data_IF_696987377701
#
_entry.id   IF_696987377701
#
_cell.length_a   1.000
_cell.length_b   1.000
_cell.length_c   1.000
_cell.angle_alpha   90.00
_cell.angle_beta   90.00
_cell.angle_gamma   90.00
#
_symmetry.space_group_name_H-M   'P 1'
#
loop_
_entity.id
_entity.type
_entity.pdbx_description
1 polymer ?
#
# COMPACT_ATOMS: atom_id res chain seq x y z
N UNK A 1 -15.16 9.78 8.27
CA UNK A 1 -15.38 10.43 7.46
C UNK A 1 -13.54 10.52 7.10
N UNK A 2 -13.27 10.37 5.65
CA UNK A 2 -12.15 10.99 5.14
C UNK A 2 -11.21 12.27 5.15
N UNK A 3 -10.66 12.59 6.04
CA UNK A 3 -10.28 14.11 5.92
C UNK A 3 -9.58 14.64 4.51
N UNK A 4 -8.86 14.11 3.80
CA UNK A 4 -8.07 14.78 3.19
C UNK A 4 -9.08 15.11 2.05
N UNK A 5 -10.26 13.98 1.69
CA UNK A 5 -11.90 14.55 0.96
C UNK A 5 -12.74 15.27 1.11
N UNK A 6 -13.02 15.61 2.53
CA UNK A 6 -13.90 16.71 2.88
C UNK A 6 -13.59 18.07 3.58
N UNK A 7 -12.31 18.16 3.13
CA UNK A 7 -11.73 19.73 3.01
C UNK A 7 -11.38 20.05 2.44
N UNK A 8 -11.95 19.78 1.46
CA UNK A 8 -10.92 20.64 0.13
C UNK A 8 -12.14 22.05 0.27
N UNK A 9 -11.27 23.17 -0.24
CA UNK A 9 -11.76 23.89 -0.60
C UNK A 9 -12.28 24.22 -2.47
N UNK A 10 -12.97 25.54 -2.65
CA UNK A 10 -13.53 25.70 -3.85
C UNK A 10 -12.44 25.51 -4.65
N UNK A 11 -11.08 25.97 -4.95
CA UNK A 11 -10.27 26.14 -5.98
C UNK A 11 -9.50 24.51 -5.98
N UNK A 12 -9.37 23.41 -5.11
CA UNK A 12 -8.82 22.42 -4.70
C UNK A 12 -9.73 21.79 -5.09
N UNK A 13 -11.20 21.40 -5.08
CA UNK A 13 -12.30 20.68 -5.65
C UNK A 13 -12.18 20.95 -6.69
N UNK A 14 -11.88 22.28 -7.47
CA UNK A 14 -11.75 22.48 -9.30
C UNK A 14 -10.86 21.99 -9.63
N UNK A 15 -9.63 21.81 -9.03
CA UNK A 15 -8.29 21.40 -9.15
C UNK A 15 -8.53 19.74 -9.20
N UNK A 16 -9.50 18.97 -8.41
CA UNK A 16 -9.51 17.81 -8.70
C UNK A 16 -9.96 17.31 -9.71
N UNK A 17 -11.25 17.99 -10.41
CA UNK A 17 -11.95 17.43 -11.20
C UNK A 17 -10.69 17.83 -12.32
N UNK A 18 -10.26 18.44 -13.16
CA UNK A 18 -9.47 18.91 -13.76
C UNK A 18 -8.06 17.71 -14.05
N UNK A 19 -7.87 17.38 -12.53
CA UNK A 19 -7.26 16.60 -13.10
C UNK A 19 -7.97 14.52 -12.97
N UNK A 20 -8.86 14.35 -12.75
CA UNK A 20 -9.47 13.30 -13.22
C UNK A 20 -9.73 13.56 -14.62
N UNK A 21 -10.16 14.62 -15.02
CA UNK A 21 -10.41 14.69 -16.61
C UNK A 21 -8.60 14.78 -17.20
N UNK A 22 -7.38 15.46 -16.84
CA UNK A 22 -6.51 14.91 -17.30
C UNK A 22 -5.69 13.70 -16.97
N UNK A 23 -6.02 12.92 -16.23
CA UNK A 23 -5.48 11.58 -16.13
C UNK A 23 -6.29 10.84 -17.23
N UNK A 24 -7.78 10.94 -17.13
CA UNK A 24 -8.62 9.92 -18.07
C UNK A 24 -7.79 9.95 -19.68
N UNK A 25 -7.65 11.30 -20.10
CA UNK A 25 -7.30 11.50 -20.95
C UNK A 25 -5.95 11.19 -21.28
N UNK A 26 -4.80 10.99 -20.79
CA UNK A 26 -3.43 10.26 -20.39
C UNK A 26 -3.40 8.87 -20.39
N UNK A 27 -4.59 8.35 -19.99
CA UNK A 27 -4.58 6.91 -20.18
C UNK A 27 -5.32 6.56 -21.63
N UNK A 28 -6.75 7.55 -21.68
CA UNK A 28 -6.85 7.02 -22.95
C UNK A 28 -5.86 6.96 -24.13
N UNK A 29 -4.70 8.62 -23.79
CA UNK A 29 -3.62 8.35 -25.01
C UNK A 29 -2.51 7.43 -25.29
N UNK A 30 -2.62 6.68 -23.97
CA UNK A 30 -1.72 5.69 -23.82
C UNK A 30 -1.90 3.90 -24.26
N UNK A 31 -3.24 4.19 -24.21
CA UNK A 31 -3.83 2.60 -24.16
C UNK A 31 -4.48 2.27 -25.42
N UNK A 32 -4.74 3.60 -26.35
CA UNK A 32 -5.52 3.72 -27.56
C UNK A 32 -7.37 3.58 -27.56
N UNK A 33 -7.14 3.65 -25.91
CA UNK A 33 -8.98 3.09 -26.04
C UNK A 33 -9.74 4.44 -25.54
N UNK A 34 -10.73 4.38 -26.16
CA UNK A 34 -11.41 5.49 -25.16
C UNK A 34 -11.90 5.44 -23.80
N UNK A 35 -12.62 6.88 -23.66
CA UNK A 35 -12.72 6.99 -22.39
C UNK A 35 -13.91 6.01 -21.31
N UNK A 36 -14.70 5.58 -22.13
CA UNK A 36 -15.88 4.62 -21.79
C UNK A 36 -15.04 3.26 -21.69
N UNK A 37 -14.13 2.98 -22.34
CA UNK A 37 -13.57 1.58 -21.65
C UNK A 37 -11.93 1.49 -20.99
N UNK A 38 -11.79 3.07 -20.81
CA UNK A 38 -10.43 3.17 -19.93
C UNK A 38 -10.27 1.99 -18.66
N UNK A 39 -11.03 1.66 -18.03
CA UNK A 39 -10.86 0.68 -16.82
C UNK A 39 -10.67 -0.57 -17.39
N UNK A 40 -10.87 -0.93 -18.79
CA UNK A 40 -10.28 -2.16 -19.07
C UNK A 40 -8.63 -2.05 -19.79
N UNK A 41 -8.45 -0.94 -19.10
CA UNK A 41 -6.90 -0.98 -20.06
C UNK A 41 -5.91 -1.32 -18.99
N UNK A 42 -4.55 -1.27 -19.33
CA UNK A 42 -3.34 -1.85 -18.68
C UNK A 42 -3.37 -0.94 -16.86
N UNK A 43 -3.01 0.14 -17.59
CA UNK A 43 -3.23 1.20 -16.53
C UNK A 43 -4.34 1.31 -15.79
N UNK A 44 -5.39 1.58 -16.32
CA UNK A 44 -6.97 1.60 -16.28
C UNK A 44 -6.97 0.73 -14.76
N UNK A 45 -6.89 -0.67 -15.11
CA UNK A 45 -6.74 -1.43 -14.11
C UNK A 45 -6.11 -0.96 -12.95
N UNK A 46 -4.40 -1.12 -13.18
CA UNK A 46 -3.48 -0.46 -12.58
C UNK A 46 -3.70 0.50 -11.55
N UNK A 47 -5.18 1.50 -12.23
CA UNK A 47 -5.04 2.57 -11.07
C UNK A 47 -6.05 2.01 -9.96
N UNK A 48 -7.39 1.17 -10.46
CA UNK A 48 -8.58 0.95 -9.54
C UNK A 48 -8.44 -0.23 -8.81
N UNK A 49 -6.98 -1.04 -9.34
CA UNK A 49 -6.44 -2.24 -8.30
C UNK A 49 -5.57 -1.45 -7.19
N UNK A 50 -4.65 -0.08 -7.37
CA UNK A 50 -3.98 0.83 -6.43
C UNK A 50 -4.91 1.04 -5.22
N UNK A 51 -5.95 1.85 -5.98
CA UNK A 51 -7.39 2.20 -4.65
C UNK A 51 -7.71 1.65 -3.93
N UNK A 52 -7.88 0.40 -4.59
CA UNK A 52 -8.13 -0.85 -4.03
C UNK A 52 -9.40 -0.44 -2.70
N UNK A 53 -9.37 -0.68 -1.45
CA UNK A 53 -10.31 -0.20 -0.43
C UNK A 53 -10.58 1.37 -0.13
N UNK A 54 -9.45 2.20 -0.41
CA UNK A 54 -9.64 3.56 -0.34
C UNK A 54 -10.66 3.98 -0.86
N UNK A 55 -11.12 5.53 -0.79
CA UNK A 55 -11.54 6.59 -1.50
C UNK A 55 -10.83 6.56 -2.71
N UNK A 56 -11.37 6.68 -3.54
CA UNK A 56 -11.22 7.18 -5.21
C UNK A 56 -10.14 8.30 -5.30
N UNK A 57 -10.91 9.23 -4.47
CA UNK A 57 -9.59 10.52 -4.29
C UNK A 57 -8.81 10.80 -3.94
N UNK A 58 -8.53 10.30 -2.87
CA UNK A 58 -7.30 9.85 -2.01
C UNK A 58 -5.58 10.02 -2.73
N UNK A 59 -5.75 9.11 -3.49
CA UNK A 59 -4.74 8.75 -4.55
C UNK A 59 -4.48 10.53 -5.52
N UNK A 60 -5.32 10.15 -6.04
CA UNK A 60 -5.12 11.90 -6.83
C UNK A 60 -4.96 13.22 -5.84
N UNK A 61 -5.38 13.21 -4.42
CA UNK A 61 -5.11 14.68 -3.81
C UNK A 61 -3.81 13.82 -3.20
N UNK A 62 -3.42 13.08 -3.13
CA UNK A 62 -1.48 13.02 -2.76
C UNK A 62 -0.99 13.49 -3.33
N UNK A 63 -1.40 12.74 -4.91
CA UNK A 63 -0.18 13.26 -6.12
C UNK A 63 -0.07 14.95 -6.37
N UNK A 64 -1.59 16.04 -6.30
CA UNK A 64 -1.73 17.17 -6.55
C UNK A 64 -1.02 17.31 -5.07
N UNK A 65 -1.15 17.32 -4.26
CA UNK A 65 -0.62 17.48 -2.90
C UNK A 65 1.18 17.80 -3.21
N UNK A 66 1.76 16.54 -3.58
CA UNK A 66 3.06 16.67 -3.78
C UNK A 66 3.44 17.31 -4.71
N UNK A 67 2.79 17.79 -5.62
CA UNK A 67 2.65 18.46 -7.08
C UNK A 67 2.58 19.86 -6.85
N UNK A 68 2.61 20.28 -5.67
CA UNK A 68 2.18 21.75 -5.02
C UNK A 68 0.56 22.35 -6.73
N UNK A 69 -0.43 20.99 -6.14
CA UNK A 69 -1.20 21.49 -7.59
C UNK A 69 -1.40 21.66 -8.36
N UNK A 70 -0.02 21.45 -9.34
CA UNK A 70 0.52 21.65 -10.42
C UNK A 70 0.19 20.22 -11.39
N UNK A 71 -1.22 20.28 -12.35
CA UNK A 71 -1.81 18.96 -12.71
C UNK A 71 -1.47 18.26 -13.25
N UNK A 72 -0.60 18.85 -14.74
CA UNK A 72 0.26 17.99 -15.42
C UNK A 72 1.60 17.56 -14.57
N UNK A 73 2.36 17.47 -13.51
CA UNK A 73 3.16 17.00 -12.99
C UNK A 73 2.43 16.28 -11.93
N UNK A 74 0.72 16.16 -11.65
CA UNK A 74 0.53 15.31 -10.33
C UNK A 74 0.06 14.06 -11.53
N UNK A 75 -0.42 13.83 -12.91
CA UNK A 75 -0.73 13.38 -13.69
C UNK A 75 0.26 12.70 -14.21
N UNK A 76 1.31 13.20 -14.54
CA UNK A 76 2.51 12.09 -14.85
C UNK A 76 3.21 11.30 -13.56
N UNK A 77 3.31 11.86 -12.09
CA UNK A 77 3.92 11.01 -11.36
C UNK A 77 2.68 9.84 -11.15
N UNK A 78 1.29 10.15 -11.75
CA UNK A 78 0.42 8.99 -11.53
C UNK A 78 0.79 7.79 -13.03
N UNK A 79 1.16 8.09 -13.84
CA UNK A 79 1.52 7.64 -14.82
C UNK A 79 2.79 6.92 -15.05
N UNK A 80 3.40 7.30 -13.99
CA UNK A 80 5.14 6.86 -14.18
C UNK A 80 4.51 5.50 -12.83
N UNK A 81 3.97 5.67 -12.05
CA UNK A 81 3.39 5.14 -10.94
C UNK A 81 3.13 3.96 -11.32
N UNK A 82 1.78 4.09 -12.05
CA UNK A 82 0.83 2.55 -13.04
C UNK A 82 1.58 1.95 -13.91
N UNK A 83 2.34 2.85 -14.98
CA UNK A 83 3.56 2.27 -15.69
C UNK A 83 4.61 1.48 -14.86
N UNK A 84 5.04 1.71 -13.65
CA UNK A 84 6.00 0.96 -12.63
C UNK A 84 5.10 -0.08 -12.37
N UNK A 85 4.06 -0.39 -11.78
CA UNK A 85 3.46 -1.03 -11.38
C UNK A 85 3.12 -2.23 -11.89
N UNK A 86 2.97 -1.96 -13.15
CA UNK A 86 2.68 -3.11 -14.50
C UNK A 86 3.87 -3.76 -14.47
N UNK A 87 5.09 -2.51 -15.51
CA UNK A 87 6.06 -3.33 -15.24
C UNK A 87 7.05 -4.14 -14.30
N UNK A 88 6.88 -3.68 -13.01
CA UNK A 88 7.61 -4.59 -11.80
C UNK A 88 6.84 -5.78 -11.76
N UNK A 89 5.39 -5.73 -11.82
CA UNK A 89 4.87 -6.87 -11.86
C UNK A 89 4.11 -6.99 -9.97
N UNK A 90 3.77 -5.84 -9.44
CA UNK A 90 3.10 -5.69 -8.36
C UNK A 90 1.83 -7.00 -8.33
N UNK A 91 1.30 -6.57 -9.12
CA UNK A 91 -0.31 -7.48 -9.14
C UNK A 91 0.33 -8.78 -8.81
N UNK A 92 1.37 -9.15 -9.47
CA UNK A 92 1.83 -10.80 -9.48
C UNK A 92 2.12 -11.05 -8.04
N UNK A 93 3.41 -10.08 -8.10
CA UNK A 93 3.65 -10.63 -6.60
C UNK A 93 2.70 -10.15 -5.38
N UNK A 94 1.76 -9.36 -5.26
CA UNK A 94 0.16 -10.11 -4.22
C UNK A 94 -0.22 -10.70 -5.00
N UNK A 95 0.02 -11.43 -5.91
CA UNK A 95 -0.83 -12.85 -5.98
C UNK A 95 -0.88 -14.36 -5.58
N UNK A 96 0.75 -13.95 -5.58
CA UNK A 96 2.05 -14.73 -4.98
C UNK A 96 1.92 -14.60 -3.44
N UNK A 97 1.74 -13.35 -3.20
CA UNK A 97 2.28 -12.72 -1.42
C UNK A 97 3.62 -13.57 -1.37
N UNK A 98 3.58 -14.29 0.25
CA UNK A 98 4.64 -15.19 0.29
C UNK A 98 5.69 -16.05 -0.26
N UNK A 99 4.60 -16.72 -1.05
CA UNK A 99 4.99 -17.47 -2.06
C UNK A 99 6.26 -17.25 -2.82
N UNK A 100 6.38 -16.11 -3.29
CA UNK A 100 6.97 -15.47 -4.06
C UNK A 100 8.32 -15.06 -3.45
N UNK A 101 8.35 -14.93 -2.08
CA UNK A 101 9.52 -14.22 -1.14
C UNK A 101 10.25 -15.60 -0.48
N UNK A 102 11.33 -15.55 0.02
CA UNK A 102 12.16 -16.42 0.90
C UNK A 102 11.55 -16.41 2.01
N UNK A 103 11.08 -17.47 2.55
CA UNK A 103 10.69 -18.08 3.41
C UNK A 103 11.96 -17.69 5.28
N UNK A 104 13.34 -18.57 5.28
CA UNK A 104 13.93 -17.48 5.64
C UNK A 104 14.59 -15.89 5.69
N UNK A 105 14.61 -15.67 4.33
CA UNK A 105 14.25 -14.47 4.55
C UNK A 105 13.24 -13.44 5.66
N UNK A 106 12.18 -14.17 5.48
CA UNK A 106 10.61 -13.43 6.35
C UNK A 106 11.24 -13.58 7.50
N UNK A 107 11.08 -15.26 7.90
CA UNK A 107 11.96 -15.70 9.26
C UNK A 107 13.12 -14.86 10.02
N UNK A 108 13.80 -14.00 9.57
CA UNK A 108 14.79 -12.59 10.07
C UNK A 108 13.92 -11.98 10.87
N UNK A 109 12.38 -11.28 10.63
CA UNK A 109 12.23 -10.13 11.21
C UNK A 109 12.45 -8.97 11.18
N UNK A 110 12.98 -8.97 9.81
CA UNK A 110 14.29 -7.56 9.65
C UNK A 110 13.39 -6.47 9.20
N UNK A 111 11.79 -7.18 8.79
CA UNK A 111 10.99 -5.91 8.45
C UNK A 111 9.75 -6.49 8.84
N UNK A 112 9.11 -6.00 9.36
CA UNK A 112 7.30 -6.32 9.77
C UNK A 112 6.31 -5.65 10.53
N UNK A 113 4.96 -5.49 10.38
CA UNK A 113 3.81 -4.37 10.77
C UNK A 113 3.59 -5.28 12.32
N UNK A 114 3.81 -3.84 12.81
CA UNK A 114 3.07 -3.69 14.12
C UNK A 114 2.98 -3.07 15.18
N UNK A 115 1.25 -3.41 15.28
CA UNK A 115 0.59 -2.24 16.47
C UNK A 115 0.22 -0.41 15.43
N UNK A 116 -0.05 -0.06 16.40
CA UNK A 116 -0.30 1.60 15.86
C UNK A 116 0.51 2.32 16.43
N UNK A 117 0.55 3.72 16.13
CA UNK A 117 1.19 4.67 16.79
C UNK A 117 0.23 6.06 17.19
N UNK A 118 0.53 6.75 18.49
CA UNK A 118 -0.10 7.56 19.09
C UNK A 118 -1.25 8.58 17.87
N UNK A 119 -0.95 8.70 17.12
CA UNK A 119 -2.02 9.13 16.09
C UNK A 119 -3.14 8.24 15.38
N UNK A 120 -2.70 6.66 15.37
CA UNK A 120 -3.56 5.71 14.74
C UNK A 120 -2.80 5.40 13.34
N UNK A 121 -1.70 5.83 13.29
CA UNK A 121 -0.92 4.87 11.72
C UNK A 121 -0.39 3.44 12.11
N UNK A 122 -0.53 2.69 11.24
CA UNK A 122 0.57 1.58 11.59
C UNK A 122 1.98 1.84 11.53
N UNK A 123 2.31 0.80 12.42
CA UNK A 123 3.39 0.96 12.35
C UNK A 123 4.91 -0.09 11.67
N UNK A 124 5.48 0.14 10.71
CA UNK A 124 6.44 -0.87 10.25
C UNK A 124 7.62 -0.69 10.88
N UNK A 125 8.40 -1.63 11.74
CA UNK A 125 10.26 -1.94 12.11
C UNK A 125 10.56 -2.34 10.79
N UNK A 126 11.99 -1.58 11.11
CA UNK A 126 13.08 -2.27 10.08
C UNK A 126 14.25 -2.41 11.58
N UNK A 127 14.64 -3.51 11.62
CA UNK A 127 15.54 -3.86 12.49
C UNK A 127 16.89 -3.88 11.67
N UNK A 128 17.62 -3.01 11.06
CA UNK A 128 18.39 -2.84 10.15
C UNK A 128 20.12 -3.89 10.36
N UNK A 129 19.96 -3.88 11.38
CA UNK A 129 21.07 -5.34 12.24
C UNK A 129 20.95 -6.37 11.70
N UNK A 130 19.48 -6.68 11.39
CA UNK A 130 19.24 -8.08 10.39
C UNK A 130 19.14 -8.15 9.07
N UNK A 131 19.50 -6.66 8.68
CA UNK A 131 19.78 -6.66 6.81
C UNK A 131 21.10 -6.81 7.02
N UNK A 132 21.93 -7.97 6.05
CA UNK A 132 23.24 -8.38 6.10
C UNK A 132 23.44 -8.13 4.25
N UNK A 133 24.17 -6.82 3.45
CA UNK A 133 24.42 -6.95 2.49
C UNK A 133 25.07 -8.49 1.74
N UNK A 134 23.99 -8.64 0.44
CA UNK A 134 24.37 -9.67 -0.15
C UNK A 134 24.20 -11.24 0.32
N UNK A 135 23.37 -10.96 1.94
CA UNK A 135 22.97 -12.21 2.18
C UNK A 135 22.00 -12.93 1.44
N UNK A 136 20.64 -12.58 0.69
CA UNK A 136 19.70 -12.92 0.20
C UNK A 136 19.77 -11.82 -1.61
N UNK A 137 19.35 -12.66 -2.53
CA UNK A 137 19.51 -11.87 -3.52
C UNK A 137 19.04 -10.12 -3.26
N UNK A 138 19.29 -9.81 -4.24
CA UNK A 138 18.64 -8.44 -4.25
C UNK A 138 17.27 -7.96 -4.65
N UNK A 139 16.75 -8.70 -5.36
CA UNK A 139 14.90 -8.85 -6.02
C UNK A 139 14.07 -9.64 -5.15
N UNK A 140 14.44 -10.60 -4.36
CA UNK A 140 14.13 -10.96 -3.31
C UNK A 140 13.63 -10.27 -1.89
N UNK A 141 14.61 -9.24 -1.56
CA UNK A 141 14.43 -8.38 -0.63
C UNK A 141 13.61 -6.69 -1.12
N UNK A 142 14.06 -6.80 -2.28
CA UNK A 142 12.92 -5.46 -2.86
C UNK A 142 11.67 -6.13 -3.04
N UNK A 143 11.29 -7.46 -3.41
CA UNK A 143 9.83 -7.87 -2.95
C UNK A 143 9.39 -7.50 -1.95
N UNK A 144 10.13 -7.88 -0.84
CA UNK A 144 9.83 -8.30 0.58
C UNK A 144 9.23 -6.71 1.06
N UNK A 145 9.97 -6.02 0.69
CA UNK A 145 10.13 -4.30 0.77
C UNK A 145 8.42 -4.04 0.45
N UNK A 146 8.22 -4.10 -1.21
CA UNK A 146 7.33 -3.96 -1.70
C UNK A 146 5.62 -4.36 -1.10
N UNK A 147 5.71 -5.77 -0.65
CA UNK A 147 4.94 -6.99 -0.27
C UNK A 147 4.51 -5.86 1.05
N UNK A 148 5.14 -5.54 1.79
CA UNK A 148 4.96 -4.45 3.52
C UNK A 148 4.46 -3.73 2.94
N UNK A 149 5.27 -2.97 1.59
CA UNK A 149 4.59 -1.41 1.69
C UNK A 149 3.00 -1.08 1.01
N UNK A 150 2.70 -2.61 0.06
CA UNK A 150 0.93 -3.09 -0.17
C UNK A 150 0.53 -3.09 0.90
N UNK A 151 1.16 -4.06 2.07
CA UNK A 151 0.31 -4.64 3.25
C UNK A 151 0.07 -3.68 4.44
N UNK A 152 0.83 -2.97 4.32
CA UNK A 152 0.78 -1.58 5.21
C UNK A 152 -0.37 -0.69 5.31
N UNK A 153 -1.18 -0.58 3.50
CA UNK A 153 -1.91 -0.22 3.19
C UNK A 153 -2.98 -0.65 3.66
N UNK A 154 -3.31 -1.83 3.66
CA UNK A 154 -4.42 -2.73 4.05
C UNK A 154 -4.59 -2.34 5.83
N UNK A 155 -4.30 -1.61 6.64
CA UNK A 155 -4.27 -1.63 7.70
C UNK A 155 -4.12 -0.16 7.90
N UNK A 156 -5.23 0.70 7.19
CA UNK A 156 -5.21 2.11 7.50
C UNK A 156 -6.47 1.93 7.60
N UNK A 157 -6.58 2.99 8.70
CA UNK A 157 -8.05 3.16 9.40
C UNK A 157 -8.30 4.65 9.24
N UNK A 158 -9.03 4.64 8.33
CA UNK A 158 -9.71 6.06 8.20
C UNK A 158 -10.47 6.66 9.69
N UNK A 159 -9.72 8.02 9.59
CA UNK A 159 -9.17 8.99 8.83
C UNK A 159 -7.67 8.77 8.32
N UNK A 160 -7.06 7.81 9.13
CA UNK A 160 -5.85 7.61 9.30
C UNK A 160 -5.20 6.87 7.79
N UNK A 161 -4.33 7.85 7.07
CA UNK A 161 -3.77 7.16 5.57
C UNK A 161 -2.65 6.73 4.95
N UNK A 162 -1.74 7.25 6.36
CA UNK A 162 -0.69 7.00 6.57
C UNK A 162 0.28 6.24 7.33
N UNK A 163 1.45 5.95 7.25
CA UNK A 163 2.19 4.70 7.93
C UNK A 163 3.27 5.81 9.00
N UNK A 164 3.93 4.60 9.98
CA UNK A 164 4.74 4.71 10.36
C UNK A 164 5.85 3.97 10.42
N UNK A 165 7.15 4.35 9.84
CA UNK A 165 8.66 3.52 9.90
C UNK A 165 9.57 4.14 10.54
N UNK A 166 9.91 2.84 11.77
CA UNK A 166 10.86 2.76 12.63
C UNK A 166 11.82 2.14 11.87
N UNK A 167 13.20 2.64 11.83
CA UNK A 167 14.53 1.87 11.54
C UNK A 167 15.62 1.77 12.64
N UNK A 168 15.34 0.49 13.20
CA UNK A 168 16.07 0.54 14.41
C UNK A 168 17.65 -0.04 13.77
N UNK A 169 18.57 0.87 14.05
CA UNK A 169 20.31 0.92 14.14
C UNK A 169 20.54 0.29 15.31
N UNK A 170 19.97 -0.34 16.33
CA UNK A 170 20.62 -1.16 17.71
C UNK A 170 21.85 -2.19 17.23
N UNK A 171 22.75 -2.10 17.17
CA UNK A 171 24.35 -2.85 16.76
C UNK A 171 24.19 -2.39 15.34
N UNK A 172 23.75 -1.71 14.93
CA UNK A 172 24.11 -1.39 13.34
C UNK A 172 25.92 -1.55 13.03
N UNK A 173 26.29 -2.09 11.84
CA UNK A 173 27.66 -2.24 11.57
C UNK A 173 27.44 -1.55 10.15
N UNK A 174 29.04 -1.47 9.30
CA UNK A 174 28.90 -1.40 7.78
C UNK A 174 28.34 -2.64 6.91
N UNK A 175 28.35 -3.76 7.49
CA UNK A 175 27.86 -4.99 6.59
C UNK A 175 26.49 -5.31 6.67
N UNK A 176 25.88 -4.06 7.41
CA UNK A 176 24.86 -3.57 6.96
C UNK A 176 23.42 -2.44 6.31
N UNK A 177 25.14 -1.86 5.81
CA UNK A 177 24.54 -0.85 5.05
C UNK A 177 24.17 -1.21 3.20
N UNK A 178 23.28 -1.06 2.85
CA UNK A 178 22.87 -1.61 1.50
C UNK A 178 22.51 -0.28 0.67
N UNK A 179 23.57 0.27 -0.08
CA UNK A 179 23.24 1.58 -0.64
C UNK A 179 22.25 1.47 -1.77
N UNK A 180 22.45 0.02 -2.42
CA UNK A 180 21.43 0.01 -3.71
C UNK A 180 19.93 -0.10 -3.00
N UNK A 181 19.83 -1.14 -2.17
CA UNK A 181 18.63 -1.38 -1.37
C UNK A 181 18.04 -0.30 -0.91
N UNK A 182 19.08 0.73 -0.28
CA UNK A 182 17.98 2.48 -0.20
C UNK A 182 18.26 3.04 -0.92
N UNK A 183 18.70 2.92 -2.06
CA UNK A 183 17.76 3.95 -2.71
C UNK A 183 17.27 3.07 -3.65
N UNK A 184 16.84 1.76 -3.62
CA UNK A 184 15.55 1.60 -4.58
C UNK A 184 14.54 1.71 -3.44
N UNK A 185 14.41 1.83 -2.57
CA UNK A 185 13.68 2.43 -1.44
C UNK A 185 13.30 3.90 -1.46
N UNK A 186 14.14 4.44 -1.40
CA UNK A 186 14.01 6.16 -1.76
C UNK A 186 13.38 6.26 -3.13
N UNK A 187 13.91 5.72 -4.12
CA UNK A 187 12.89 5.84 -5.40
C UNK A 187 11.30 5.21 -4.93
N UNK A 188 11.11 4.09 -4.46
CA UNK A 188 9.20 3.77 -4.07
C UNK A 188 8.49 5.16 -3.24
N UNK A 189 9.42 5.40 -2.23
CA UNK A 189 8.97 6.73 -1.38
C UNK A 189 8.50 7.57 -2.18
N UNK A 190 9.35 8.30 -3.42
CA UNK A 190 9.23 9.70 -4.16
C UNK A 190 8.38 9.19 -5.18
N UNK A 191 8.38 8.17 -5.90
CA UNK A 191 7.78 7.95 -7.34
C UNK A 191 6.82 6.68 -7.19
N UNK A 192 6.55 6.29 -6.15
CA UNK A 192 5.39 5.21 -6.01
C UNK A 192 4.09 5.14 -5.02
N UNK A 193 5.16 5.77 -4.04
CA UNK A 193 4.19 5.46 -2.86
C UNK A 193 4.00 6.90 -1.95
N UNK A 194 2.64 7.98 -2.67
CA UNK A 194 3.22 9.08 -2.25
C UNK A 194 2.29 9.07 -1.21
N UNK A 195 2.71 10.37 -0.17
CA UNK A 195 2.55 10.80 1.08
C UNK A 195 2.29 8.96 2.28
N UNK A 196 2.62 7.99 1.60
CA UNK A 196 3.17 7.12 2.06
C UNK A 196 2.90 7.12 4.50
N UNK A 197 4.03 7.96 4.53
CA UNK A 197 4.72 7.96 5.41
C UNK A 197 4.67 8.94 6.25
N UNK A 198 3.44 9.02 7.59
CA UNK A 198 3.19 10.69 8.52
C UNK A 198 4.54 10.10 9.41
N UNK A 199 5.34 9.48 9.67
CA UNK A 199 6.76 9.39 10.59
C UNK A 199 7.71 8.66 9.70
N UNK A 200 8.65 9.07 9.56
CA UNK A 200 10.33 8.26 9.39
C UNK A 200 11.32 8.24 10.56
N UNK A 201 11.27 7.17 11.54
CA UNK A 201 12.10 7.89 12.97
C UNK A 201 13.14 6.62 12.62
N UNK A 202 14.07 7.33 12.84
CA UNK A 202 15.55 6.39 12.70
C UNK A 202 16.14 6.49 14.35
N UNK A 203 15.70 5.57 14.82
CA UNK A 203 15.44 5.29 16.28
C UNK A 203 17.66 4.31 16.03
N UNK A 204 18.20 4.55 17.37
CA UNK A 204 19.47 4.20 18.33
C UNK A 204 20.62 4.32 17.36
N UNK A 205 20.67 5.53 16.07
CA UNK A 205 21.97 5.38 15.07
C UNK A 205 23.39 5.61 15.52
N UNK A 206 24.32 4.72 15.44
CA UNK A 206 25.24 4.80 15.86
C UNK A 206 26.28 5.70 15.32
N UNK A 207 27.54 6.32 15.87
CA UNK A 207 28.47 7.87 15.39
C UNK A 207 28.25 7.24 13.59
N UNK A 208 28.50 6.03 13.45
CA UNK A 208 29.58 5.65 12.38
C UNK A 208 28.71 5.62 11.40
N UNK A 209 26.99 5.80 11.47
CA UNK A 209 25.81 6.04 11.03
C UNK A 209 25.93 7.41 10.29
N UNK A 210 26.28 8.18 10.78
CA UNK A 210 26.39 9.40 10.12
C UNK A 210 27.21 10.08 9.01
N UNK A 211 28.61 9.21 8.54
CA UNK A 211 28.81 9.36 7.30
C UNK A 211 27.87 8.26 5.76
N UNK A 212 27.10 7.19 6.36
CA UNK A 212 26.40 7.05 5.69
C UNK A 212 24.55 7.61 5.40
N UNK A 213 24.78 8.39 6.58
CA UNK A 213 23.32 9.22 6.29
C UNK A 213 23.92 11.09 5.60
N UNK A 214 24.94 11.54 5.38
CA UNK A 214 25.47 12.31 4.54
C UNK A 214 25.54 11.57 3.33
N UNK A 215 25.37 10.42 2.76
CA UNK A 215 25.33 9.74 1.80
C UNK A 215 23.56 9.85 1.30
N UNK A 216 23.00 8.90 1.85
CA UNK A 216 21.51 8.82 1.85
C UNK A 216 20.73 9.99 1.79
N UNK A 217 21.22 10.97 2.57
CA UNK A 217 20.19 12.36 2.60
C UNK A 217 20.09 13.07 1.70
N UNK A 218 21.69 13.08 0.43
CA UNK A 218 21.51 13.35 -0.92
C UNK A 218 20.73 12.77 -1.97
N UNK A 219 20.14 11.62 -1.62
CA UNK A 219 18.88 11.23 -2.49
C UNK A 219 17.53 11.34 -2.27
N UNK A 220 17.19 11.96 -0.79
CA UNK A 220 16.20 12.58 -0.51
C UNK A 220 15.80 13.66 -0.65
N UNK A 221 14.48 13.99 -1.58
CA UNK A 221 13.73 15.20 -2.00
C UNK A 221 13.63 15.80 -0.36
N UNK A 222 13.92 17.23 -0.39
CA UNK A 222 13.81 17.97 1.05
C UNK A 222 12.94 17.71 1.99
N UNK A 223 11.22 18.03 1.03
CA UNK A 223 10.00 17.34 2.16
C UNK A 223 10.72 16.05 3.00
N UNK A 224 10.96 14.61 2.39
CA UNK A 224 11.11 13.58 2.97
C UNK A 224 11.96 13.26 3.70
N UNK A 225 13.10 14.10 3.64
CA UNK A 225 13.99 14.84 4.55
C UNK A 225 13.77 15.03 5.91
N UNK A 226 12.94 16.16 5.72
CA UNK A 226 12.51 17.50 7.14
C UNK A 226 11.04 16.00 8.01
N UNK A 227 10.72 15.19 7.44
CA UNK A 227 10.22 14.20 8.17
C UNK A 227 10.49 13.31 8.95
N UNK A 228 12.04 13.19 8.68
CA UNK A 228 13.08 12.27 8.91
C UNK A 228 13.26 12.47 10.95
N UNK A 229 12.96 11.70 11.68
CA UNK A 229 13.30 11.99 12.89
C UNK A 229 14.28 10.96 13.29
N UNK A 230 15.40 11.39 13.89
CA UNK A 230 16.13 10.69 15.02
C UNK A 230 16.38 11.01 16.18
N UNK A 231 16.02 9.58 16.91
CA UNK A 231 15.21 9.15 18.15
C UNK A 231 16.37 8.58 19.02
N UNK A 232 16.83 8.95 20.05
CA UNK A 232 17.90 8.08 20.37
C UNK A 232 18.11 7.03 21.45
N UNK A 233 16.83 7.24 22.00
CA UNK A 233 16.37 5.97 23.26
C UNK A 233 14.87 5.85 23.14
N UNK A 234 14.18 4.83 23.94
CA UNK A 234 12.84 4.40 23.62
C UNK A 234 11.78 5.77 24.58
N UNK A 235 12.49 6.44 25.37
CA UNK A 235 11.79 7.70 26.08
C UNK A 235 11.45 8.57 25.49
N UNK A 236 12.39 9.01 23.94
CA UNK A 236 12.38 9.52 23.06
C UNK A 236 11.28 9.25 21.88
N UNK A 237 11.03 8.13 21.61
CA UNK A 237 10.76 7.03 20.80
C UNK A 237 9.25 7.36 21.58
N UNK A 238 8.74 6.87 22.65
CA UNK A 238 7.84 7.25 23.41
C UNK A 238 6.69 8.15 23.13
N UNK A 239 7.15 9.47 22.29
CA UNK A 239 6.71 10.53 22.04
C UNK A 239 5.79 10.58 21.03
N UNK A 240 6.06 9.17 19.77
CA UNK A 240 5.09 8.69 18.80
C UNK A 240 4.61 7.73 19.21
N UNK A 241 4.89 6.40 20.21
CA UNK A 241 4.24 5.38 20.09
C UNK A 241 4.18 5.08 21.05
N UNK A 242 3.00 4.25 22.15
CA UNK A 242 3.16 4.26 23.14
C UNK A 242 4.26 3.01 23.63
N UNK A 243 4.89 3.07 24.76
CA UNK A 243 6.11 2.22 25.23
C UNK A 243 5.15 0.90 25.47
N UNK A 244 4.19 0.62 25.83
CA UNK A 244 3.44 -0.57 26.02
C UNK A 244 2.94 -1.30 24.91
N UNK A 245 3.04 -0.86 23.77
CA UNK A 245 2.34 -1.32 22.42
C UNK A 245 4.16 -1.64 21.48
N UNK A 246 4.97 -1.53 22.04
CA UNK A 246 6.22 -1.79 21.57
C UNK A 246 6.85 -3.33 21.78
N UNK A 247 7.81 -3.96 20.57
CA UNK A 247 8.20 -4.84 20.89
C UNK A 247 9.37 -5.12 22.64
N UNK A 248 9.22 -5.76 22.71
CA UNK A 248 9.79 -6.71 24.01
C UNK A 248 11.55 -6.58 23.29
N UNK A 249 11.98 -6.18 22.33
CA UNK A 249 13.00 -6.61 21.63
C UNK A 249 13.67 -4.75 20.95
N UNK A 250 12.12 -4.08 21.71
CA UNK A 250 12.77 -2.68 22.00
C UNK A 250 12.33 -2.12 22.80
N UNK A 251 12.65 -3.10 24.05
CA UNK A 251 12.31 -2.70 25.68
C UNK A 251 10.54 -2.29 25.85
N UNK A 252 9.88 -2.90 25.10
CA UNK A 252 8.23 -2.59 25.50
C UNK A 252 7.49 -4.02 26.10
N UNK A 253 6.20 -3.99 25.62
CA UNK A 253 5.62 -5.30 26.10
C UNK A 253 5.34 -6.12 25.42
N UNK A 254 4.80 -5.95 23.93
CA UNK A 254 4.20 -7.20 23.28
C UNK A 254 5.20 -8.00 22.80
N UNK A 255 4.66 -9.12 22.26
CA UNK A 255 5.40 -10.21 21.86
C UNK A 255 6.41 -9.51 20.48
N UNK A 256 7.91 -9.98 20.28
CA UNK A 256 8.66 -9.85 19.09
C UNK A 256 7.86 -10.42 18.20
N UNK A 257 8.31 -10.26 16.86
CA UNK A 257 7.68 -10.59 15.46
C UNK A 257 8.09 -12.32 15.54
N UNK A 258 7.01 -13.29 15.21
CA UNK A 258 7.00 -14.59 15.00
C UNK A 258 6.56 -14.64 13.55
N UNK A 259 7.24 -15.12 12.50
CA UNK A 259 6.68 -15.60 11.22
C UNK A 259 6.02 -16.91 11.49
N UNK A 260 4.43 -16.41 10.72
CA UNK A 260 3.59 -17.83 10.93
C UNK A 260 3.27 -18.20 9.18
N UNK A 261 4.29 -19.06 9.08
CA UNK A 261 3.91 -19.82 7.68
C UNK A 261 2.81 -19.86 6.92
N UNK A 262 2.22 -19.70 5.94
CA UNK A 262 1.13 -20.26 5.73
C UNK A 262 1.20 -21.95 5.96
N UNK A 263 -0.22 -21.83 6.13
CA UNK A 263 -0.84 -23.72 6.18
C UNK A 263 -1.10 -24.27 5.01
N UNK A 264 -1.13 -25.47 5.80
CA UNK A 264 -2.24 -25.99 4.12
C UNK A 264 -3.60 -25.75 3.73
N UNK A 265 -4.59 -25.16 4.81
CA UNK A 265 -5.78 -24.89 4.69
C UNK A 265 -5.28 -23.76 3.40
N UNK A 266 -4.40 -23.15 4.23
CA UNK A 266 -4.30 -21.22 3.27
C UNK A 266 -3.86 -22.02 1.79
N UNK A 267 -3.16 -23.23 1.68
CA UNK A 267 -2.44 -23.87 0.46
C UNK A 267 -3.80 -24.38 -0.33
N UNK A 268 -4.62 -25.08 0.24
CA UNK A 268 -5.82 -25.55 -0.43
C UNK A 268 -6.70 -24.26 -1.20
N UNK A 269 -6.66 -23.55 -0.10
CA UNK A 269 -7.84 -22.22 -0.83
C UNK A 269 -7.15 -21.68 -1.82
N UNK A 270 -5.68 -20.76 -1.59
CA UNK A 270 -5.10 -20.47 -3.06
C UNK A 270 -5.01 -20.97 -4.03
N UNK A 271 -4.75 -22.99 -4.07
CA UNK A 271 -4.86 -23.79 -4.68
C UNK A 271 -6.66 -23.41 -5.37
N UNK A 272 -7.79 -23.27 -4.86
CA UNK A 272 -9.14 -23.39 -5.36
C UNK A 272 -9.39 -22.15 -6.07
N UNK A 273 -9.38 -21.01 -5.52
CA UNK A 273 -8.42 -19.41 -6.36
C UNK A 273 -7.94 -19.36 -7.60
N UNK A 274 -7.22 -20.24 -7.66
CA UNK A 274 -6.40 -20.23 -8.87
C UNK A 274 -7.06 -21.43 -9.61
N UNK A 275 -7.71 -22.31 -9.22
CA UNK A 275 -8.25 -23.57 -10.58
C UNK A 275 -10.36 -22.74 -10.83
N UNK A 276 -10.77 -21.42 -10.00
CA UNK A 276 -11.81 -20.76 -9.65
C UNK A 276 -11.19 -19.74 -11.26
N UNK A 277 -11.15 -20.37 -12.62
CA UNK A 277 -10.76 -19.17 -13.93
C UNK A 277 -11.99 -18.69 -14.22
N UNK A 278 -13.20 -19.10 -13.96
CA UNK A 278 -14.51 -18.58 -14.13
C UNK A 278 -14.57 -17.61 -13.72
N UNK A 279 -14.95 -17.84 -12.00
CA UNK A 279 -15.02 -16.96 -10.93
C UNK A 279 -13.80 -16.08 -10.79
N UNK A 280 -12.62 -15.94 -11.00
CA UNK A 280 -11.71 -15.17 -11.58
C UNK A 280 -12.12 -13.72 -12.26
N UNK A 281 -12.78 -14.55 -13.64
CA UNK A 281 -12.65 -13.59 -14.79
C UNK A 281 -14.19 -12.85 -14.75
N UNK A 282 -15.13 -13.36 -14.06
CA UNK A 282 -16.46 -12.36 -13.16
C UNK A 282 -15.84 -11.37 -12.75
N UNK A 283 -15.42 -12.23 -11.51
CA UNK A 283 -14.93 -11.12 -10.24
C UNK A 283 -14.08 -9.91 -10.98
N UNK A 284 -13.23 -9.89 -11.65
CA UNK A 284 -12.47 -8.96 -12.60
C UNK A 284 -13.50 -8.38 -13.40
N UNK A 285 -14.19 -8.53 -14.48
CA UNK A 285 -15.39 -7.92 -15.13
C UNK A 285 -15.94 -7.17 -14.34
N UNK A 286 -16.66 -7.58 -13.17
CA UNK A 286 -17.52 -6.87 -11.98
C UNK A 286 -16.60 -5.48 -11.54
N UNK A 287 -15.62 -6.11 -11.60
CA UNK A 287 -14.58 -4.86 -10.82
C UNK A 287 -14.31 -3.90 -11.77
N UNK A 288 -14.17 -4.24 -13.05
CA UNK A 288 -13.43 -3.60 -14.02
C UNK A 288 -14.93 -2.19 -14.81
N UNK A 289 -16.03 -3.35 -14.73
CA UNK A 289 -17.45 -2.13 -14.83
C UNK A 289 -18.02 -1.48 -13.86
N UNK A 290 -17.22 -1.68 -12.25
CA UNK A 290 -18.01 -0.26 -11.11
C UNK A 290 -16.78 0.56 -11.75
N UNK A 291 -15.45 -0.31 -11.82
CA UNK A 291 -14.63 1.21 -11.94
C UNK A 291 -14.63 1.89 -13.02
N UNK A 292 -15.41 1.54 -14.24
CA UNK A 292 -16.01 2.33 -15.73
C UNK A 292 -17.09 3.43 -14.96
N UNK A 293 -18.02 2.19 -14.53
CA UNK A 293 -19.28 3.32 -13.66
C UNK A 293 -19.05 4.40 -12.88
N UNK A 294 -17.73 4.51 -11.89
CA UNK A 294 -17.63 5.60 -11.47
C UNK A 294 -16.79 6.36 -11.79
N UNK A 295 -15.75 6.11 -12.63
CA UNK A 295 -15.21 7.28 -13.83
C UNK A 295 -16.63 8.05 -14.87
N UNK A 296 -17.32 7.14 -15.08
CA UNK A 296 -18.05 7.75 -15.98
C UNK A 296 -18.74 9.17 -15.10
N UNK A 297 -19.86 8.81 -14.04
CA UNK A 297 -19.74 9.29 -13.58
C UNK A 297 -19.27 10.52 -12.93
N UNK A 298 -17.81 10.66 -12.66
CA UNK A 298 -16.80 11.36 -12.05
C UNK A 298 -16.47 12.46 -13.36
N UNK A 299 -16.50 11.65 -14.72
CA UNK A 299 -16.23 12.62 -15.37
C UNK A 299 -17.69 13.78 -16.42
N UNK A 300 -19.07 13.32 -15.60
CA UNK A 300 -20.12 14.07 -15.86
C UNK A 300 -20.14 15.03 -14.87
N UNK A 301 -19.44 14.72 -13.28
CA UNK A 301 -19.31 15.42 -12.21
C UNK A 301 -18.43 16.60 -12.38
N UNK A 302 -17.52 16.43 -13.31
CA UNK A 302 -16.60 17.46 -13.94
C UNK A 302 -16.79 18.30 -14.90
N UNK A 303 -17.94 18.08 -15.34
CA UNK A 303 -18.74 19.39 -16.20
C UNK A 303 -20.23 19.89 -15.94
N UNK A 304 -20.56 19.64 -14.25
CA UNK A 304 -21.17 19.87 -13.81
C UNK A 304 -21.18 19.69 -11.99
N UNK A 305 -21.10 21.23 -11.19
CA UNK A 305 -20.58 21.05 -10.10
C UNK A 305 -22.55 21.50 -9.45
N UNK A 306 -23.47 22.21 -10.30
CA UNK A 306 -24.67 22.40 -9.40
C UNK A 306 -25.15 21.20 -9.17
N UNK A 307 -25.09 20.11 -9.86
CA UNK A 307 -26.06 19.08 -9.68
C UNK A 307 -25.96 17.98 -8.60
N UNK A 308 -26.12 18.34 -7.11
CA UNK A 308 -25.99 17.86 -5.55
C UNK A 308 -26.52 16.57 -6.02
N UNK A 309 -27.21 15.50 -7.30
CA UNK A 309 -27.45 13.89 -7.62
C UNK A 309 -26.02 13.56 -7.78
N UNK A 310 -25.03 14.17 -8.80
CA UNK A 310 -24.27 13.19 -9.13
C UNK A 310 -22.72 13.05 -8.04
N UNK A 311 -23.00 14.36 -7.05
CA UNK A 311 -22.10 13.64 -5.94
C UNK A 311 -23.02 12.57 -5.04
N UNK A 312 -23.78 12.38 -5.25
CA UNK A 312 -24.66 11.50 -4.25
C UNK A 312 -24.21 9.89 -4.86
N UNK A 313 -24.52 10.51 -6.30
CA UNK A 313 -24.47 8.87 -7.23
C UNK A 313 -22.58 8.57 -7.46
N UNK A 314 -22.00 9.33 -7.39
CA UNK A 314 -20.49 8.91 -6.99
C UNK A 314 -19.81 8.76 -6.03
N UNK A 315 -20.66 8.72 -4.79
CA UNK A 315 -20.25 8.31 -3.28
C UNK A 315 -20.73 6.85 -3.17
N UNK A 316 -22.17 6.68 -3.97
CA UNK A 316 -22.28 5.34 -4.20
C UNK A 316 -21.72 4.27 -5.49
N UNK A 317 -21.52 5.30 -6.12
CA UNK A 317 -20.31 3.97 -7.29
C UNK A 317 -18.60 3.90 -6.98
N UNK A 318 -18.38 4.85 -5.59
CA UNK A 318 -17.33 4.44 -5.17
C UNK A 318 -17.63 3.43 -3.96
N UNK A 319 -17.99 3.46 -3.72
CA UNK A 319 -19.06 2.44 -2.28
C UNK A 319 -18.77 0.94 -3.36
N UNK A 320 -19.54 1.30 -4.14
CA UNK A 320 -19.78 -0.67 -5.34
C UNK A 320 -18.88 -0.91 -6.17
N UNK A 321 -17.47 -0.05 -6.42
CA UNK A 321 -16.18 -0.17 -6.37
C UNK A 321 -15.41 -0.85 -5.40
N UNK A 322 -15.82 -0.38 -4.38
CA UNK A 322 -14.73 -0.92 -3.05
C UNK A 322 -15.68 -2.07 -2.82
N UNK A 323 -17.06 -2.62 -2.77
CA UNK A 323 -17.29 -3.95 -2.66
C UNK A 323 -16.97 -5.13 -3.87
N UNK A 324 -16.99 -4.43 -5.13
CA UNK A 324 -16.74 -5.13 -6.21
C UNK A 324 -15.23 -5.26 -6.22
N UNK A 325 -14.07 -4.52 -5.55
CA UNK A 325 -12.71 -5.38 -5.23
C UNK A 325 -13.05 -6.11 -3.55
N UNK A 326 -13.66 -6.00 -3.29
CA UNK A 326 -13.25 -6.89 -1.99
C UNK A 326 -13.64 -8.48 -2.26
N UNK A 327 -14.75 -8.34 -3.72
CA UNK A 327 -14.95 -9.88 -4.52
C UNK A 327 -14.16 -10.09 -5.67
N UNK A 328 -12.71 -9.09 -5.65
CA UNK A 328 -11.88 -9.45 -6.24
C UNK A 328 -10.79 -10.05 -5.83
N UNK A 329 -10.30 -9.76 -4.76
CA UNK A 329 -9.30 -9.42 -3.48
C UNK A 329 -8.86 -11.32 -3.80
N UNK A 330 -9.68 -12.21 -3.08
CA UNK A 330 -9.54 -13.54 -3.02
C UNK A 330 -8.95 -13.84 -4.50
N UNK A 331 -9.19 -13.78 -5.23
CA UNK A 331 -8.18 -14.18 -6.90
C UNK A 331 -6.91 -13.65 -6.98
N UNK A 332 -6.71 -12.47 -6.64
CA UNK A 332 -5.73 -11.53 -6.83
C UNK A 332 -4.69 -11.56 -5.58
N UNK A 333 -4.79 -11.80 -4.71
CA UNK A 333 -4.44 -11.63 -3.63
C UNK A 333 -4.03 -12.74 -2.39
N UNK A 334 -3.04 -13.13 -2.28
CA UNK A 334 -2.63 -14.15 -1.63
C UNK A 334 -2.95 -13.78 0.04
N UNK A 335 -2.85 -14.47 1.49
CA UNK A 335 -3.38 -14.82 2.25
C UNK A 335 -1.77 -14.46 3.28
N UNK A 336 -1.43 -13.50 3.51
CA UNK A 336 -0.23 -13.09 4.70
C UNK A 336 -0.47 -13.56 6.07
N UNK A 337 1.16 -13.72 6.40
CA UNK A 337 0.89 -13.46 8.34
C UNK A 337 -0.03 -12.53 8.65
N UNK A 338 0.02 -11.56 8.32
CA UNK A 338 -1.01 -10.59 8.87
C UNK A 338 -2.72 -11.00 8.78
N UNK A 339 -2.72 -12.20 8.01
CA UNK A 339 -3.98 -12.06 8.03
C UNK A 339 -4.39 -13.21 9.09
N UNK A 340 -3.10 -14.24 8.98
CA UNK A 340 -3.12 -15.19 10.05
C UNK A 340 -3.15 -14.56 11.83
N UNK A 341 -1.85 -13.95 11.59
CA UNK A 341 -2.06 -13.07 12.86
C UNK A 341 -3.53 -12.40 13.37
N UNK A 342 -4.69 -11.85 12.67
CA UNK A 342 -6.04 -11.20 12.84
C UNK A 342 -5.94 -10.12 12.35
N UNK A 343 -4.37 -9.38 12.17
CA UNK A 343 -4.04 -7.96 11.68
C UNK A 343 -4.94 -7.77 10.87
N UNK A 344 -4.97 -7.93 9.39
CA UNK A 344 -5.84 -8.12 8.47
C UNK A 344 -7.19 -8.87 8.40
N UNK A 345 -8.02 -8.30 8.48
CA UNK A 345 -9.61 -8.93 9.30
C UNK A 345 -10.37 -8.53 7.37
N UNK A 346 -10.10 -8.95 6.26
CA UNK A 346 -11.04 -9.30 4.85
C UNK A 346 -12.00 -10.39 5.54
N UNK A 347 -13.10 -9.83 5.32
CA UNK A 347 -13.98 -10.59 5.93
C UNK A 347 -14.59 -12.05 4.80
N UNK A 348 -14.01 -11.33 3.40
CA UNK A 348 -14.03 -12.47 2.37
C UNK A 348 -13.50 -13.50 2.58
N UNK A 349 -12.11 -13.60 2.89
CA UNK A 349 -11.47 -14.84 3.27
C UNK A 349 -11.77 -16.00 4.15
N UNK A 350 -12.83 -14.82 5.00
CA UNK A 350 -13.92 -15.95 6.02
C UNK A 350 -14.74 -16.16 5.61
N UNK A 351 -15.99 -15.63 5.41
CA UNK A 351 -16.94 -16.57 4.43
C UNK A 351 -17.15 -17.86 3.20
N UNK A 352 -15.79 -17.35 2.76
CA UNK A 352 -14.93 -19.07 1.85
C UNK A 352 -14.96 -19.83 2.32
N UNK A 353 -14.13 -19.71 3.86
CA UNK A 353 -14.09 -21.16 5.17
C UNK A 353 -15.43 -21.25 5.23
N UNK A 354 -16.81 -20.76 5.98
CA UNK A 354 -17.65 -21.37 6.42
C UNK A 354 -18.79 -22.38 4.95
N UNK A 355 -18.74 -21.59 3.95
CA UNK A 355 -19.16 -22.35 2.42
C UNK A 355 -18.25 -23.42 2.52
N UNK A 356 -16.96 -23.69 2.38
CA UNK A 356 -16.25 -24.86 2.19
C UNK A 356 -16.29 -26.04 3.30
N UNK A 357 -16.28 -25.32 4.83
CA UNK A 357 -17.07 -26.64 5.80
C UNK A 357 -18.25 -27.04 5.53
N UNK A 358 -19.41 -26.22 5.02
CA UNK A 358 -20.96 -26.34 4.49
C UNK A 358 -20.76 -27.67 3.57
N UNK A 359 -20.06 -27.51 2.61
CA UNK A 359 -19.79 -28.11 1.14
C UNK A 359 -19.31 -29.77 1.61
N UNK A 360 -18.11 -29.66 2.67
CA UNK A 360 -17.61 -30.73 3.36
C UNK A 360 -18.25 -31.93 4.37
N UNK A 361 -19.24 -30.68 4.93
CA UNK A 361 -20.20 -31.89 6.00
C UNK A 361 -21.41 -32.10 5.26
N UNK A 362 -21.38 -31.70 3.73
CA UNK A 362 -22.28 -32.52 3.20
C UNK A 362 -22.40 -33.56 2.27
N UNK A 363 -21.16 -34.12 1.92
CA UNK A 363 -20.18 -35.00 1.70
C UNK A 363 -19.64 -36.30 2.83
N UNK A 364 -19.66 -36.12 3.78
CA UNK A 364 -19.88 -37.16 5.10
C UNK A 364 -20.39 -37.68 5.56
#
# INVERSE_FOLDING_TARGET
>A
MDTLVNNLDEMQMETLKHYWLALTNAICSQSSLPADQIANSVYGDELFYMIGYENPDVLPLQWLRICKWNINNAVQKMMDMLKWRHEWGVQTLLAKGESDLSCEEIKTGKCFLMGYDKAGRPINYVSVNRHVRGQYPQETTQKLTVLTMETVRKLFKSPVETSTIVFDLTGFGLKNMDYQHVKFFVSLIENYYPELFGHAIILNAPWIFSGCWAIISKWLDPAIRDEIQFVRNEAELAKYIDPSLLPRGLNGAQPDFEYIPPTANDEAMAAAFIADVEGKTNARANHQQAAQHFLNITLQWTHDDTNTTLLAERIVAAKRLRDAFETLVPYVNTRTHYHRIGAIKEQIFQITYDRLHAEMATHS
#
